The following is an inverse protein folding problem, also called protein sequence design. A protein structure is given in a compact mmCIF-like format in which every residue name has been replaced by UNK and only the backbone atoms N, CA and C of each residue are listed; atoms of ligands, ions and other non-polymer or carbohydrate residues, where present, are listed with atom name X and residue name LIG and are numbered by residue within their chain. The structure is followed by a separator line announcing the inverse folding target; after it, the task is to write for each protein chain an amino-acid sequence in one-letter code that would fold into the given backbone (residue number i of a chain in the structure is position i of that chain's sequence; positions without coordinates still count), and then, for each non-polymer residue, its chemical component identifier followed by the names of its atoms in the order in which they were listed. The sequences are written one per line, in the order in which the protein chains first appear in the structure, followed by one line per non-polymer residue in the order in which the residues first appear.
data_IF_992366594072
#
_entry.id   IF_992366594072
#
_cell.length_a   1.000
_cell.length_b   1.000
_cell.length_c   1.000
_cell.angle_alpha   90.00
_cell.angle_beta   90.00
_cell.angle_gamma   90.00
#
_symmetry.space_group_name_H-M   'P 1'
#
loop_
_entity.id
_entity.type
_entity.pdbx_description
1 polymer ?
#
# COMPACT_ATOMS: atom_id res chain seq x y z
N UNK A 1 2.04 -16.22 -6.66
CA UNK A 1 1.77 -15.05 -6.13
C UNK A 1 1.71 -15.53 -4.78
N UNK A 2 1.03 -16.19 -3.66
CA UNK A 2 1.56 -15.91 -2.66
C UNK A 2 2.55 -15.94 -1.91
N UNK A 3 3.44 -17.07 -2.58
CA UNK A 3 4.81 -17.15 -1.88
C UNK A 3 5.41 -15.96 -2.21
N UNK A 4 5.35 -15.54 -3.73
CA UNK A 4 6.40 -14.46 -3.61
C UNK A 4 5.91 -13.21 -2.59
N UNK A 5 4.92 -12.82 -1.80
CA UNK A 5 4.16 -12.38 -1.18
C UNK A 5 4.57 -12.42 -0.01
N UNK A 6 4.36 -13.47 0.37
CA UNK A 6 5.43 -14.01 1.28
C UNK A 6 6.97 -13.74 2.02
N UNK A 7 7.79 -13.83 0.94
CA UNK A 7 9.08 -13.95 0.79
C UNK A 7 9.01 -11.94 1.14
N UNK A 8 8.58 -11.66 0.24
CA UNK A 8 8.53 -9.80 0.38
C UNK A 8 8.29 -9.63 2.10
N UNK A 9 6.66 -9.79 2.50
CA UNK A 9 6.88 -9.98 3.88
C UNK A 9 7.57 -10.07 4.93
N UNK A 10 8.17 -11.60 4.74
CA UNK A 10 9.66 -11.90 5.53
C UNK A 10 11.02 -10.81 5.41
N UNK A 11 11.20 -10.13 4.23
CA UNK A 11 11.83 -9.49 4.17
C UNK A 11 11.85 -8.20 4.90
N UNK A 12 10.70 -7.21 4.35
CA UNK A 12 10.32 -6.30 5.26
C UNK A 12 10.53 -6.26 6.87
N UNK A 13 9.67 -7.67 7.29
CA UNK A 13 10.00 -7.88 8.61
C UNK A 13 11.52 -7.65 9.42
N UNK A 14 12.63 -8.21 8.45
CA UNK A 14 13.76 -8.55 8.79
C UNK A 14 14.43 -7.11 8.38
N UNK A 15 14.45 -6.16 7.66
CA UNK A 15 14.78 -5.39 7.08
C UNK A 15 14.83 -3.67 7.05
N UNK A 16 13.74 -3.58 8.56
CA UNK A 16 12.69 -2.54 9.40
C UNK A 16 14.00 -1.60 9.54
N UNK A 17 14.92 -1.82 9.72
CA UNK A 17 16.10 -0.93 9.77
C UNK A 17 16.42 -0.36 8.63
N UNK A 18 16.34 -0.13 7.29
CA UNK A 18 16.86 -0.05 5.89
C UNK A 18 15.27 0.63 5.39
N UNK A 19 14.75 0.27 5.77
CA UNK A 19 12.77 1.05 5.85
C UNK A 19 13.19 2.10 6.96
N UNK A 20 12.33 3.96 6.45
CA UNK A 20 13.44 4.37 7.43
C UNK A 20 11.84 3.80 8.53
N UNK A 21 11.23 3.36 8.95
CA UNK A 21 10.69 2.63 9.92
C UNK A 21 10.80 3.81 11.14
N UNK A 22 12.01 4.01 11.86
CA UNK A 22 12.54 5.06 12.57
C UNK A 22 11.81 6.60 12.56
N UNK A 23 11.80 7.01 11.32
CA UNK A 23 11.12 8.03 11.14
C UNK A 23 9.25 8.36 11.45
N UNK A 24 9.22 6.89 11.07
CA UNK A 24 7.53 6.29 11.16
C UNK A 24 6.71 5.71 12.90
N UNK A 25 7.95 5.69 13.06
CA UNK A 25 7.78 5.09 14.85
C UNK A 25 6.92 5.98 15.71
N UNK A 26 7.76 7.39 15.62
CA UNK A 26 7.20 8.71 16.48
C UNK A 26 5.73 9.04 15.83
N UNK A 27 6.02 8.82 14.62
CA UNK A 27 4.10 9.09 14.41
C UNK A 27 2.83 8.10 14.50
N UNK A 28 3.17 7.44 14.39
CA UNK A 28 2.32 6.39 14.85
C UNK A 28 1.74 5.69 15.75
N UNK A 29 3.20 6.22 17.21
CA UNK A 29 3.38 6.19 18.41
C UNK A 29 2.57 7.08 19.33
N UNK A 30 2.97 8.42 18.60
CA UNK A 30 1.76 9.50 19.46
C UNK A 30 0.59 9.58 19.03
N UNK A 31 -0.27 8.93 17.78
CA UNK A 31 -1.40 8.78 17.49
C UNK A 31 -2.57 7.91 18.51
N UNK A 32 -1.56 6.43 19.15
CA UNK A 32 -1.33 5.37 19.80
C UNK A 32 -1.47 5.36 21.00
N UNK A 33 -1.17 6.48 21.72
CA UNK A 33 -1.49 7.01 23.38
C UNK A 33 -2.19 6.60 23.95
N UNK A 34 -2.52 5.73 24.09
CA UNK A 34 -3.43 4.48 24.87
C UNK A 34 -3.59 3.54 25.01
N UNK A 35 -2.70 3.58 26.42
CA UNK A 35 -2.39 2.44 26.86
C UNK A 35 -2.24 0.42 26.24
N UNK A 36 -1.04 0.61 25.13
CA UNK A 36 -1.37 -1.04 24.88
C UNK A 36 -0.02 -1.84 25.38
N UNK A 37 -0.02 -2.49 25.84
CA UNK A 37 1.03 -3.37 26.96
C UNK A 37 1.92 -4.07 25.16
N UNK A 38 2.61 -3.48 25.05
CA UNK A 38 3.96 -3.83 24.03
C UNK A 38 4.20 -5.53 24.16
N UNK A 39 3.92 -5.90 25.42
CA UNK A 39 4.76 -7.31 25.74
C UNK A 39 4.02 -8.30 25.36
N UNK A 40 2.69 -8.33 25.11
CA UNK A 40 1.27 -9.48 24.81
C UNK A 40 1.10 -8.81 23.06
N UNK A 41 1.66 -8.35 22.46
CA UNK A 41 1.09 -7.66 21.20
C UNK A 41 2.29 -8.16 19.79
N UNK A 42 3.39 -8.51 20.32
CA UNK A 42 3.98 -9.34 19.52
C UNK A 42 4.86 -7.82 18.84
N UNK A 43 6.15 -8.48 18.00
CA UNK A 43 6.44 -7.40 17.39
C UNK A 43 5.98 -6.38 16.41
N UNK A 44 5.88 -5.26 16.72
CA UNK A 44 5.33 -4.39 15.33
C UNK A 44 6.30 -4.11 14.28
N UNK A 45 5.89 -4.35 12.95
CA UNK A 45 6.55 -3.97 11.51
C UNK A 45 5.87 -2.88 10.84
N UNK A 46 6.48 -2.53 10.60
CA UNK A 46 6.41 -0.97 9.67
C UNK A 46 6.10 -1.70 8.35
N UNK A 47 4.61 -1.87 7.49
CA UNK A 47 4.62 -1.82 6.04
C UNK A 47 5.06 -0.72 5.48
N UNK A 48 6.14 -0.60 4.64
CA UNK A 48 5.74 0.66 3.47
C UNK A 48 4.84 1.26 2.79
N UNK A 49 4.51 2.16 2.18
CA UNK A 49 3.70 2.56 0.97
C UNK A 49 4.29 1.83 -0.43
N UNK A 50 5.24 1.25 -0.32
CA UNK A 50 5.78 0.24 -1.89
C UNK A 50 5.10 -1.02 -1.57
N UNK A 51 4.21 -1.48 -0.15
CA UNK A 51 3.43 -2.81 -0.33
C UNK A 51 2.45 -2.33 -0.50
N UNK A 52 1.41 -2.96 -1.82
CA UNK A 52 0.43 -2.99 -2.44
C UNK A 52 -0.84 -3.41 -1.20
N UNK A 53 -1.51 -2.88 -1.13
CA UNK A 53 -2.52 -3.10 -0.12
C UNK A 53 -2.74 -2.89 1.23
N UNK A 54 -1.57 -2.69 1.44
CA UNK A 54 -1.45 -2.31 3.11
C UNK A 54 -1.85 -0.94 3.68
N UNK A 55 -2.17 -0.38 4.45
CA UNK A 55 -2.96 0.58 5.44
C UNK A 55 -2.17 1.75 4.22
N UNK A 56 -0.89 1.87 4.62
CA UNK A 56 -0.22 2.92 4.34
C UNK A 56 -0.02 3.10 2.39
N UNK A 57 -0.17 2.54 1.59
CA UNK A 57 -0.39 2.63 0.24
C UNK A 57 -1.24 3.26 0.10
N UNK A 58 -2.72 2.88 0.58
CA UNK A 58 -4.20 3.16 0.61
C UNK A 58 -4.42 4.50 1.00
N UNK A 59 -3.68 5.03 2.20
CA UNK A 59 -2.91 6.51 2.58
C UNK A 59 -2.17 7.19 1.36
N UNK A 60 -1.44 6.74 0.78
CA UNK A 60 -0.58 7.69 -0.08
C UNK A 60 -1.52 7.68 -1.16
N UNK A 61 -2.06 6.60 -1.90
CA UNK A 61 -3.24 6.71 -2.82
C UNK A 61 -4.27 8.13 -2.68
N UNK A 62 -4.91 7.97 -1.29
CA UNK A 62 -5.77 8.93 -0.92
C UNK A 62 -5.08 10.49 -1.36
N UNK A 63 -3.92 10.55 -0.59
CA UNK A 63 -3.31 11.94 -0.87
C UNK A 63 -2.82 12.47 -1.79
N UNK A 64 -2.50 11.34 -2.73
CA UNK A 64 -2.28 11.38 -4.37
C UNK A 64 -3.15 11.73 -5.03
N UNK A 65 -4.88 11.37 -4.86
CA UNK A 65 -5.59 11.79 -5.00
C UNK A 65 -6.86 13.33 -4.86
N UNK A 66 -6.26 13.61 -3.86
CA UNK A 66 -6.72 14.80 -3.06
C UNK A 66 -5.57 16.14 -3.93
N UNK A 67 -4.20 15.60 -3.44
CA UNK A 67 -3.22 16.41 -4.15
C UNK A 67 -3.95 16.77 -5.78
N UNK A 68 -4.50 15.80 -6.89
CA UNK A 68 -4.76 16.11 -7.92
C UNK A 68 -6.17 16.76 -8.11
N UNK A 69 -7.03 16.34 -7.25
CA UNK A 69 -8.63 17.35 -7.10
C UNK A 69 -8.05 18.66 -6.27
N UNK A 70 -7.15 18.77 -5.94
CA UNK A 70 -6.79 20.06 -5.50
C UNK A 70 -6.37 20.97 -6.71
N UNK A 71 -5.56 20.19 -7.56
CA UNK A 71 -4.94 21.05 -8.67
C UNK A 71 -5.78 21.35 -9.85
N UNK A 72 -6.09 20.12 -10.10
CA UNK A 72 -7.48 19.73 -11.62
C UNK A 72 -8.86 20.13 -10.70
N UNK A 73 -9.41 20.39 -9.59
CA UNK A 73 -10.44 20.56 -9.15
C UNK A 73 -11.44 19.24 -9.09
N UNK A 74 -12.31 19.47 -8.31
CA UNK A 74 -13.24 18.08 -8.43
C UNK A 74 -13.82 17.15 -9.92
N UNK A 75 -13.25 16.09 -9.81
CA UNK A 75 -13.23 15.16 -11.24
C UNK A 75 -15.33 14.56 -11.20
N UNK A 76 -15.39 14.91 -12.37
CA UNK A 76 -17.19 15.31 -12.81
C UNK A 76 -17.09 13.66 -13.32
N UNK A 77 -16.33 13.22 -13.93
CA UNK A 77 -16.57 11.76 -14.15
C UNK A 77 -15.57 10.73 -13.72
N UNK A 78 -16.35 9.90 -13.67
CA UNK A 78 -15.37 8.40 -13.02
C UNK A 78 -15.67 7.80 -14.18
N UNK A 79 -14.61 7.08 -14.96
CA UNK A 79 -14.60 6.26 -16.37
C UNK A 79 -13.91 4.95 -15.64
N UNK A 80 -14.80 3.28 -15.17
CA UNK A 80 -14.38 2.54 -15.34
C UNK A 80 -14.05 1.65 -16.98
N UNK A 81 -12.88 1.34 -16.80
CA UNK A 81 -12.76 0.25 -17.88
C UNK A 81 -12.32 -0.95 -17.13
N UNK A 82 -13.55 -1.94 -17.59
CA UNK A 82 -13.77 -3.59 -17.12
C UNK A 82 -12.68 -3.94 -18.50
N UNK A 83 -11.48 -5.06 -18.28
CA UNK A 83 -10.69 -5.37 -19.68
C UNK A 83 -11.01 -7.21 -18.96
N UNK A 84 -10.87 -7.91 -19.13
CA UNK A 84 -11.03 -9.38 -18.91
C UNK A 84 -9.84 -10.07 -20.18
N UNK A 85 -8.40 -10.77 -19.52
CA UNK A 85 -7.79 -11.22 -20.39
C UNK A 85 -8.09 -12.13 -21.58
N UNK A 86 -9.56 -13.03 -21.14
CA UNK A 86 -9.54 -13.90 -22.26
C UNK A 86 -10.61 -13.37 -23.47
N UNK A 87 -10.63 -11.96 -23.06
CA UNK A 87 -11.45 -11.70 -24.23
C UNK A 87 -10.83 -11.72 -25.48
N UNK A 88 -11.19 -12.28 -26.67
CA UNK A 88 -11.13 -12.51 -28.31
C UNK A 88 -10.43 -11.54 -28.68
N UNK A 89 -10.45 -10.36 -28.63
CA UNK A 89 -9.63 -8.86 -29.13
C UNK A 89 -8.30 -8.80 -28.26
N UNK A 90 -7.85 -9.19 -26.94
CA UNK A 90 -7.42 -9.13 -26.07
C UNK A 90 -6.06 -10.27 -26.53
N UNK A 91 -6.33 -11.36 -27.01
CA UNK A 91 -5.57 -12.82 -27.48
C UNK A 91 -5.51 -12.66 -28.52
N UNK A 92 -6.47 -11.99 -29.09
CA UNK A 92 -5.33 -11.77 -30.96
C UNK A 92 -4.34 -10.76 -30.85
N UNK A 93 -4.53 -9.96 -30.46
CA UNK A 93 -3.36 -8.59 -30.46
C UNK A 93 -1.77 -9.37 -29.25
N UNK A 94 -2.15 -10.58 -28.66
CA UNK A 94 -0.91 -11.73 -28.18
C UNK A 94 -0.26 -11.99 -28.48
N UNK A 95 -1.21 -12.47 -30.48
CA UNK A 95 -0.51 -13.66 -31.41
C UNK A 95 0.34 -12.61 -31.98
N UNK A 96 1.38 -13.17 -32.58
CA UNK A 96 2.79 -12.94 -33.03
C UNK A 96 2.42 -12.80 -34.98
#
# INVERSE_FOLDING_TARGET
WAVCDQNKLAWLKRHQSNIRADLYNGLTDVLQQQDINLQEVGKRVVLPSSYVGGDRFMQQLYQDSMALVRHFARPSLFITFTANPKWAEIEQELLP
#
